data_IF_883613853300
#
_entry.id   IF_883613853300
#
_cell.length_a   1.000
_cell.length_b   1.000
_cell.length_c   1.000
_cell.angle_alpha   90.00
_cell.angle_beta   90.00
_cell.angle_gamma   90.00
#
_symmetry.space_group_name_H-M   'P 1'
#
loop_
_entity.id
_entity.type
_entity.pdbx_description
1 polymer ?
#
# COMPACT_ATOMS: atom_id res chain seq x y z
N UNK A 1 1.39 -9.16 37.81
CA UNK A 1 1.42 -10.76 37.56
C UNK A 1 0.43 -11.71 37.17
N UNK A 2 -0.99 -11.25 37.34
CA UNK A 2 -2.01 -11.98 36.68
C UNK A 2 -2.25 -12.25 35.44
N UNK A 3 -1.84 -10.84 34.71
CA UNK A 3 -1.96 -10.53 33.35
C UNK A 3 -1.51 -11.83 32.35
N UNK A 4 0.26 -11.40 32.70
CA UNK A 4 0.90 -12.64 32.04
C UNK A 4 0.59 -13.88 31.96
N UNK A 5 -0.25 -14.50 33.31
CA UNK A 5 -0.46 -15.82 33.87
C UNK A 5 -2.03 -15.68 32.86
N UNK A 6 -2.57 -15.17 32.63
CA UNK A 6 -3.59 -14.76 31.82
C UNK A 6 -3.28 -15.11 29.97
N UNK A 7 -2.36 -14.29 29.60
CA UNK A 7 -1.57 -14.56 28.30
C UNK A 7 -1.01 -15.64 28.15
N UNK A 8 0.04 -16.53 28.56
CA UNK A 8 0.50 -17.82 29.12
C UNK A 8 -0.86 -18.92 29.08
N UNK A 9 -2.03 -18.77 29.64
CA UNK A 9 -3.27 -19.88 29.31
C UNK A 9 -3.83 -19.22 28.12
N UNK A 10 -3.81 -18.33 27.88
CA UNK A 10 -4.70 -18.22 26.06
C UNK A 10 -3.60 -18.70 25.08
N UNK A 11 -2.20 -18.44 25.08
CA UNK A 11 -1.43 -18.84 24.30
C UNK A 11 -1.21 -20.69 24.41
N UNK A 12 -1.49 -20.96 26.16
CA UNK A 12 -1.25 -22.69 25.88
C UNK A 12 -2.69 -22.98 25.25
N UNK A 13 -4.04 -22.58 25.40
CA UNK A 13 -5.23 -22.89 25.16
C UNK A 13 -4.99 -23.12 23.33
N UNK A 14 -4.32 -21.53 22.96
CA UNK A 14 -4.14 -21.81 21.15
C UNK A 14 -3.13 -22.70 21.00
N UNK A 15 -2.18 -23.21 21.38
CA UNK A 15 -1.41 -24.08 21.19
C UNK A 15 -1.73 -25.39 21.03
N UNK A 16 -2.53 -25.97 22.10
CA UNK A 16 -2.96 -27.43 22.58
C UNK A 16 -4.31 -27.49 21.07
N UNK A 17 -5.24 -26.45 20.99
CA UNK A 17 -5.78 -26.39 19.68
C UNK A 17 -5.36 -26.37 18.60
N UNK A 18 -4.22 -25.81 18.39
CA UNK A 18 -4.13 -26.06 17.03
C UNK A 18 -3.12 -27.26 17.13
N UNK A 19 -2.78 -28.48 18.05
CA UNK A 19 -1.86 -29.75 18.08
C UNK A 19 -2.97 -30.88 17.24
N UNK A 20 -4.78 -30.60 17.55
CA UNK A 20 -5.85 -30.99 17.48
C UNK A 20 -6.52 -31.17 16.69
N UNK A 21 -6.29 -30.19 15.45
CA UNK A 21 -7.28 -30.09 14.16
C UNK A 21 -6.50 -29.77 12.92
N UNK A 22 -7.47 -30.14 12.37
CA UNK A 22 -6.52 -30.38 10.93
C UNK A 22 -6.22 -28.49 10.12
N UNK A 23 -5.54 -28.22 9.99
CA UNK A 23 -4.59 -26.77 10.06
C UNK A 23 -5.92 -26.20 8.91
N UNK A 24 -6.64 -26.87 8.07
CA UNK A 24 -7.71 -26.51 7.42
C UNK A 24 -9.01 -26.29 8.02
N UNK A 25 -9.40 -26.14 9.33
CA UNK A 25 -10.72 -26.44 10.19
C UNK A 25 -10.32 -24.96 10.49
N UNK A 26 -8.58 -24.82 11.25
CA UNK A 26 -8.20 -23.42 12.23
C UNK A 26 -8.60 -22.28 11.30
N UNK A 27 -7.88 -22.18 10.27
CA UNK A 27 -8.21 -21.56 9.13
C UNK A 27 -9.40 -20.75 9.29
N UNK A 28 -10.20 -21.61 8.58
CA UNK A 28 -11.53 -21.59 8.79
C UNK A 28 -12.52 -21.29 9.91
N UNK A 29 -11.89 -21.17 11.03
CA UNK A 29 -12.55 -21.12 12.00
C UNK A 29 -12.14 -19.23 12.45
N UNK A 30 -10.70 -18.73 12.36
CA UNK A 30 -10.66 -17.43 12.43
C UNK A 30 -10.81 -16.83 10.96
N UNK A 31 -11.96 -17.09 10.43
CA UNK A 31 -13.10 -16.56 8.96
C UNK A 31 -11.41 -16.27 8.41
N UNK A 32 -11.61 -16.85 7.32
CA UNK A 32 -10.41 -16.39 5.89
C UNK A 32 -12.25 -15.21 5.58
N UNK A 33 -12.47 -14.27 6.39
CA UNK A 33 -12.48 -12.80 5.34
C UNK A 33 -11.66 -12.88 4.10
N UNK A 34 -12.05 -13.40 3.30
CA UNK A 34 -11.30 -13.47 1.73
C UNK A 34 -10.94 -12.01 1.80
N UNK A 35 -9.51 -11.35 2.43
CA UNK A 35 -9.03 -9.65 2.61
C UNK A 35 -8.92 -9.59 1.00
N UNK A 36 -10.10 -8.87 0.28
CA UNK A 36 -9.41 -8.27 -0.74
C UNK A 36 -9.48 -6.87 -0.84
N UNK A 37 -8.01 -6.35 -1.50
CA UNK A 37 -7.29 -5.01 -1.71
C UNK A 37 -7.73 -4.32 -2.50
N UNK A 38 -8.07 -2.86 -2.76
CA UNK A 38 -8.39 -2.18 -3.27
C UNK A 38 -6.90 -1.34 -3.55
N UNK A 39 -6.51 -1.62 -5.28
CA UNK A 39 -5.07 -1.05 -5.06
C UNK A 39 -6.22 0.40 -6.20
N UNK A 40 -5.35 1.70 -5.90
CA UNK A 40 -6.00 2.59 -6.87
C UNK A 40 -4.53 3.69 -6.88
N UNK A 41 -4.56 3.94 -8.18
CA UNK A 41 -3.49 4.12 -9.04
C UNK A 41 -3.72 5.68 -8.96
N UNK A 42 -2.79 6.90 -9.31
CA UNK A 42 -3.08 7.89 -9.53
C UNK A 42 -1.68 8.29 -10.45
N UNK A 43 -0.69 7.44 -11.11
CA UNK A 43 -0.03 7.80 -12.37
C UNK A 43 1.75 7.86 -11.36
N UNK A 44 1.88 8.86 -11.41
CA UNK A 44 3.74 9.46 -11.23
C UNK A 44 4.75 8.51 -11.96
N UNK A 45 5.58 8.45 -11.23
CA UNK A 45 7.35 7.79 -11.80
C UNK A 45 6.81 6.73 -11.94
N UNK A 46 6.29 5.98 -10.85
CA UNK A 46 5.82 4.31 -11.25
C UNK A 46 5.30 4.09 -11.97
N UNK A 47 4.35 4.75 -13.32
CA UNK A 47 3.52 4.28 -14.53
C UNK A 47 4.16 5.21 -15.17
N UNK A 48 5.44 6.06 -15.35
CA UNK A 48 6.29 6.93 -16.83
C UNK A 48 6.59 5.62 -17.67
N UNK A 49 6.43 6.01 -18.67
CA UNK A 49 6.74 5.25 -19.86
C UNK A 49 7.42 6.68 -20.80
N UNK A 50 9.06 6.14 -21.25
CA UNK A 50 9.72 6.99 -22.58
C UNK A 50 8.95 6.65 -23.84
N UNK A 51 8.83 8.14 -24.96
CA UNK A 51 8.31 7.44 -26.15
C UNK A 51 9.92 8.19 -26.98
N UNK A 52 10.43 7.65 -27.51
CA UNK A 52 11.64 7.78 -28.82
C UNK A 52 11.16 9.00 -29.31
N UNK A 53 10.39 9.03 -29.87
CA UNK A 53 9.40 9.76 -30.94
C UNK A 53 9.78 11.63 -30.58
N UNK A 54 9.12 11.61 -29.25
CA UNK A 54 9.37 12.99 -28.27
C UNK A 54 10.44 13.48 -27.37
N UNK A 55 11.22 12.66 -27.62
CA UNK A 55 12.31 12.83 -26.08
C UNK A 55 11.80 12.59 -24.82
N UNK A 56 10.52 12.78 -24.30
CA UNK A 56 9.17 12.80 -23.36
C UNK A 56 8.86 11.74 -22.44
N UNK A 57 8.76 11.73 -21.08
CA UNK A 57 7.79 10.84 -20.56
C UNK A 57 6.90 11.66 -20.47
N UNK A 58 5.63 10.33 -20.63
CA UNK A 58 4.16 10.08 -20.52
C UNK A 58 3.66 9.24 -19.53
N UNK A 59 2.77 9.18 -18.63
CA UNK A 59 2.32 8.56 -17.95
C UNK A 59 1.54 7.92 -18.63
N UNK A 60 1.79 5.98 -18.64
CA UNK A 60 1.32 4.94 -18.82
C UNK A 60 -0.20 4.58 -18.15
N UNK A 61 -0.34 3.32 -18.69
CA UNK A 61 -1.30 2.43 -17.82
C UNK A 61 -0.23 1.84 -16.72
N UNK A 62 -1.28 1.38 -15.99
CA UNK A 62 -0.96 0.88 -14.34
C UNK A 62 0.01 -0.21 -14.18
N UNK A 63 0.83 -0.12 -14.19
CA UNK A 63 2.06 -1.54 -14.15
C UNK A 63 1.76 -2.00 -13.18
N UNK A 64 1.21 -1.82 -12.32
CA UNK A 64 0.96 -3.09 -11.02
C UNK A 64 0.31 -3.74 -11.46
N UNK A 65 -0.40 -4.21 -12.42
CA UNK A 65 -0.31 -5.80 -12.90
C UNK A 65 0.03 -6.24 -13.07
N UNK A 66 0.80 -6.28 -14.24
CA UNK A 66 2.26 -6.81 -14.40
C UNK A 66 2.89 -7.30 -13.08
N UNK A 67 3.26 -6.54 -12.03
CA UNK A 67 4.05 -6.61 -11.24
C UNK A 67 3.01 -7.72 -10.29
N UNK A 68 2.17 -7.75 -9.84
CA UNK A 68 1.01 -8.75 -9.49
C UNK A 68 1.10 -10.52 -9.93
N UNK A 69 1.03 -10.31 -11.52
CA UNK A 69 1.00 -11.02 -12.12
C UNK A 69 2.61 -12.17 -12.56
N UNK A 70 3.86 -10.98 -12.15
CA UNK A 70 5.32 -11.56 -12.16
C UNK A 70 5.54 -12.04 -10.85
N UNK A 71 5.13 -11.70 -9.92
CA UNK A 71 4.94 -11.94 -8.43
C UNK A 71 4.15 -13.02 -8.44
N UNK A 72 3.50 -13.73 -9.12
CA UNK A 72 2.34 -14.86 -8.58
C UNK A 72 1.53 -14.19 -7.72
N UNK A 73 0.96 -13.45 -7.51
CA UNK A 73 -0.03 -12.97 -6.18
C UNK A 73 -1.06 -13.66 -6.47
N UNK A 74 -1.29 -14.38 -5.37
CA UNK A 74 -2.64 -14.66 -5.36
C UNK A 74 -3.91 -14.36 -4.62
N UNK A 75 -3.30 -13.24 -3.84
CA UNK A 75 -4.26 -12.38 -3.16
C UNK A 75 -5.93 -11.85 -3.87
N UNK A 76 -6.50 -11.34 -3.32
CA UNK A 76 -7.34 -11.07 -3.89
C UNK A 76 -7.35 -9.94 -3.76
N UNK A 77 -7.37 -9.11 -5.22
CA UNK A 77 -7.67 -7.54 -5.05
C UNK A 77 -8.39 -7.14 -6.33
N UNK A 78 -8.58 -5.47 -6.46
CA UNK A 78 -9.13 -5.12 -7.44
C UNK A 78 -8.57 -3.95 -7.75
N UNK A 79 -7.70 -3.84 -9.20
CA UNK A 79 -7.60 -2.10 -9.77
C UNK A 79 -8.32 -1.19 -10.18
N UNK A 80 -7.92 0.01 -9.60
CA UNK A 80 -8.68 1.29 -10.18
C UNK A 80 -8.07 2.43 -10.55
N UNK A 81 -7.34 2.76 -11.75
CA UNK A 81 -7.08 4.36 -12.19
C UNK A 81 -7.77 5.32 -12.03
N UNK A 82 -7.51 6.37 -10.97
CA UNK A 82 -8.45 7.41 -10.71
C UNK A 82 -7.59 9.04 -11.07
N UNK A 83 -6.36 8.60 -11.53
CA UNK A 83 -6.09 9.80 -12.15
C UNK A 83 -4.82 8.96 -12.89
N UNK A 84 -4.07 9.81 -13.84
CA UNK A 84 -3.23 9.89 -14.65
C UNK A 84 -2.05 11.25 -14.84
N UNK A 85 -1.65 11.13 -13.77
CA UNK A 85 -1.17 12.54 -12.92
C UNK A 85 1.03 12.26 -12.34
N UNK A 86 1.78 13.07 -13.23
CA UNK A 86 3.02 13.33 -11.76
C UNK A 86 2.38 13.79 -10.73
N UNK A 87 2.79 13.66 -9.84
CA UNK A 87 2.72 13.89 -8.33
C UNK A 87 2.64 15.44 -7.57
N UNK A 88 3.57 16.01 -8.24
CA UNK A 88 3.91 17.45 -8.72
C UNK A 88 2.55 18.03 -8.51
N UNK A 89 1.73 17.71 -9.57
CA UNK A 89 0.86 18.82 -10.86
C UNK A 89 -0.54 17.59 -9.38
N UNK A 90 -0.55 17.36 -9.00
CA UNK A 90 -1.95 16.67 -8.19
C UNK A 90 -2.42 18.18 -7.22
N UNK A 91 -3.83 18.97 -7.35
CA UNK A 91 -4.04 19.84 -6.79
C UNK A 91 -5.05 19.61 -5.50
N UNK A 92 -5.37 20.06 -4.99
CA UNK A 92 -6.30 20.31 -3.67
C UNK A 92 -7.12 19.28 -4.04
N UNK A 93 -8.04 19.95 -4.83
CA UNK A 93 -9.69 18.87 -5.38
C UNK A 93 -9.30 17.62 -6.20
N UNK A 94 -8.03 17.86 -6.54
CA UNK A 94 -7.97 15.87 -7.05
C UNK A 94 -7.39 14.75 -6.06
N UNK A 95 -6.56 15.56 -5.12
CA UNK A 95 -6.90 14.78 -3.52
C UNK A 95 -8.07 14.85 -2.90
N UNK A 96 -9.07 15.53 -2.98
CA UNK A 96 -10.00 14.99 -2.78
C UNK A 96 -11.07 14.50 -3.36
N UNK A 97 -11.01 14.05 -5.01
CA UNK A 97 -11.36 13.16 -5.62
C UNK A 97 -10.37 11.49 -5.13
N UNK A 98 -9.16 11.66 -4.34
CA UNK A 98 -8.82 10.58 -4.50
C UNK A 98 -9.11 10.15 -2.90
N UNK A 99 -9.63 10.95 -1.64
CA UNK A 99 -10.12 10.67 -0.79
C UNK A 99 -11.53 10.12 -1.30
N UNK A 100 -12.67 10.99 -1.77
CA UNK A 100 -13.73 10.17 -1.92
C UNK A 100 -13.42 8.75 -2.77
N UNK A 101 -12.25 8.09 -3.73
CA UNK A 101 -12.78 6.99 -4.29
C UNK A 101 -12.44 6.11 -2.82
N UNK A 102 -10.93 6.55 -2.07
CA UNK A 102 -10.99 5.40 -0.91
C UNK A 102 -12.17 5.23 -0.01
N UNK A 103 -13.04 6.63 0.39
CA UNK A 103 -14.30 6.00 1.26
C UNK A 103 -15.28 5.06 0.65
N UNK A 104 -15.17 5.39 -0.98
CA UNK A 104 -16.24 4.58 -1.88
C UNK A 104 -15.74 3.38 -1.65
N UNK A 105 -14.47 2.68 -1.63
CA UNK A 105 -14.51 1.31 -1.60
C UNK A 105 -15.10 0.81 -0.92
N UNK A 106 -15.88 -0.42 -1.17
CA UNK A 106 -16.18 -1.24 -0.02
C UNK A 106 -15.21 -2.38 0.69
N UNK A 107 -13.78 -2.21 -0.06
CA UNK A 107 -12.71 -2.78 0.88
C UNK A 107 -12.20 -1.92 1.93
N UNK A 108 -11.51 -2.52 2.96
CA UNK A 108 -11.48 -2.30 4.47
C UNK A 108 -9.48 -1.84 3.84
N UNK A 109 -9.30 -2.51 2.99
CA UNK A 109 -7.84 -2.39 2.65
C UNK A 109 -7.67 -1.75 1.22
N UNK A 110 -6.43 -0.55 1.35
CA UNK A 110 -6.76 0.18 0.01
C UNK A 110 -4.98 0.47 -0.10
N UNK A 111 -4.47 0.02 -0.89
CA UNK A 111 -3.10 0.65 -1.74
C UNK A 111 -3.46 1.39 -2.45
N UNK A 112 -2.17 2.57 -2.49
CA UNK A 112 -2.28 3.67 -3.37
C UNK A 112 -0.52 3.72 -4.01
N UNK A 113 -1.33 3.42 -5.10
CA UNK A 113 0.28 4.18 -6.37
C UNK A 113 0.20 5.34 -6.13
N UNK A 114 1.12 5.81 -6.10
CA UNK A 114 1.65 7.42 -6.02
C UNK A 114 2.55 7.88 -6.17
N UNK A 115 3.01 8.91 -7.10
CA UNK A 115 4.38 9.49 -7.22
C UNK A 115 4.87 10.45 -5.71
N UNK A 116 6.04 9.92 -5.89
CA UNK A 116 6.68 10.29 -4.43
C UNK A 116 7.11 11.80 -3.74
N UNK A 117 6.63 12.59 -5.10
CA UNK A 117 7.19 14.13 -4.36
C UNK A 117 6.39 14.78 -3.54
N UNK A 118 4.95 14.16 -3.08
CA UNK A 118 3.96 15.04 -3.06
C UNK A 118 3.28 13.70 -1.90
N UNK A 119 3.60 12.30 -2.15
CA UNK A 119 3.16 11.27 -1.26
C UNK A 119 2.67 11.89 -0.03
N UNK A 120 3.56 12.44 1.18
CA UNK A 120 3.21 12.21 2.05
C UNK A 120 2.04 13.42 2.38
N UNK A 121 2.31 14.69 1.50
CA UNK A 121 1.15 15.87 1.60
C UNK A 121 -0.59 14.67 1.02
N UNK A 122 -0.17 13.57 0.03
CA UNK A 122 -1.45 13.18 0.11
C UNK A 122 -1.99 12.35 1.17
N UNK A 123 -0.83 11.71 1.90
CA UNK A 123 -1.19 10.66 2.87
C UNK A 123 -2.06 11.50 4.19
N UNK A 124 -1.25 12.60 4.83
CA UNK A 124 -1.90 13.64 5.33
C UNK A 124 -3.75 14.15 5.21
N UNK A 125 -3.44 14.47 3.77
CA UNK A 125 -4.88 14.84 3.43
C UNK A 125 -5.70 13.54 3.67
N UNK A 126 -5.54 12.41 3.44
CA UNK A 126 -6.17 10.71 3.74
C UNK A 126 -6.53 10.87 5.86
N UNK A 127 -6.11 11.85 6.10
CA UNK A 127 -5.38 11.40 7.38
C UNK A 127 -7.63 11.67 8.00
N UNK A 128 -8.11 11.04 8.95
CA UNK A 128 -9.50 11.01 9.56
C UNK A 128 -10.43 10.07 8.44
N UNK A 129 -10.28 9.56 7.50
CA UNK A 129 -10.58 7.91 6.92
C UNK A 129 -10.99 7.01 7.87
N UNK A 130 -11.48 6.81 8.37
CA UNK A 130 -12.20 5.70 9.79
C UNK A 130 -12.22 4.48 8.72
N UNK A 131 -11.91 3.76 9.71
CA UNK A 131 -12.20 2.32 9.26
C UNK A 131 -11.68 1.64 7.94
N UNK A 132 -10.41 1.77 8.00
CA UNK A 132 -9.69 1.98 6.38
C UNK A 132 -8.38 1.96 7.22
N UNK A 133 -7.39 0.58 6.63
CA UNK A 133 -6.10 0.61 6.25
C UNK A 133 -5.46 1.46 5.00
N UNK A 134 -5.11 2.47 5.11
CA UNK A 134 -4.31 2.97 3.74
C UNK A 134 -3.12 2.99 3.56
N UNK A 135 -2.69 2.66 2.76
CA UNK A 135 -1.25 2.16 2.47
C UNK A 135 -0.66 3.12 1.15
N UNK A 136 0.21 3.88 1.14
CA UNK A 136 0.52 4.48 -0.10
C UNK A 136 1.86 4.16 -0.11
N UNK A 137 2.10 3.88 -1.62
CA UNK A 137 3.86 3.43 -2.24
C UNK A 137 3.73 3.95 -3.39
N UNK A 138 4.64 4.01 -3.91
CA UNK A 138 5.31 4.07 -5.12
C UNK A 138 7.06 3.83 -5.66
N UNK A 139 7.55 4.58 -6.48
CA UNK A 139 8.56 4.29 -6.93
C UNK A 139 9.74 5.50 -7.47
N UNK A 140 10.86 4.91 -7.34
CA UNK A 140 11.61 6.61 -7.46
C UNK A 140 12.42 5.98 -8.67
N UNK A 141 12.56 4.83 -9.76
CA UNK A 141 12.29 4.46 -10.82
C UNK A 141 11.35 4.55 -11.79
N UNK A 142 10.80 4.38 -12.96
CA UNK A 142 9.66 3.98 -13.74
C UNK A 142 9.87 2.39 -13.46
N UNK A 143 8.37 1.87 -13.28
CA UNK A 143 8.62 0.33 -12.97
C UNK A 143 9.08 -0.47 -13.74
N UNK A 144 8.98 0.29 -15.32
CA UNK A 144 9.75 -1.11 -16.69
C UNK A 144 10.86 -0.66 -17.02
N UNK A 145 11.92 -0.07 -15.76
CA UNK A 145 12.89 0.01 -16.08
C UNK A 145 13.46 -1.54 -15.56
N UNK A 146 14.69 -1.58 -16.05
CA UNK A 146 15.42 -3.09 -15.74
C UNK A 146 15.76 -2.89 -14.14
N UNK A 147 16.14 -1.78 -13.89
CA UNK A 147 16.47 -1.51 -12.27
C UNK A 147 15.34 -0.60 -11.39
N UNK A 148 14.31 -1.28 -11.14
CA UNK A 148 13.49 -0.50 -10.77
C UNK A 148 13.42 -0.85 -8.88
N UNK A 149 12.75 0.03 -7.86
CA UNK A 149 12.19 -0.32 -6.48
C UNK A 149 10.53 -0.25 -6.76
N UNK A 150 10.19 -0.40 -8.05
CA UNK A 150 8.73 -0.95 -8.28
C UNK A 150 8.00 -1.68 -7.44
N UNK A 151 8.79 -3.19 -7.97
CA UNK A 151 8.38 -4.51 -7.29
C UNK A 151 8.93 -4.63 -5.79
N UNK A 152 9.60 -4.38 -5.18
CA UNK A 152 9.94 -4.64 -4.07
C UNK A 152 8.58 -3.51 -3.22
N UNK A 153 8.94 -2.54 -3.83
CA UNK A 153 7.56 -1.28 -3.08
C UNK A 153 6.14 -2.14 -3.21
N UNK A 154 5.84 -2.54 -4.34
CA UNK A 154 4.46 -2.88 -4.50
C UNK A 154 4.64 -4.13 -3.58
N UNK A 155 5.20 -5.16 -3.11
CA UNK A 155 5.14 -6.23 -2.46
C UNK A 155 5.33 -5.99 -1.04
N UNK A 156 6.22 -5.05 -0.70
CA UNK A 156 6.07 -4.56 0.51
C UNK A 156 5.05 -3.92 1.05
N UNK A 157 4.54 -2.98 0.23
CA UNK A 157 3.20 -2.05 0.53
C UNK A 157 1.76 -3.01 0.78
N UNK A 158 1.69 -3.86 -0.35
CA UNK A 158 0.75 -5.15 -0.52
C UNK A 158 1.15 -5.92 1.29
N UNK A 159 1.75 -6.41 1.30
CA UNK A 159 1.79 -7.05 2.68
C UNK A 159 1.59 -6.57 3.60
N UNK A 160 2.24 -4.87 4.06
CA UNK A 160 1.25 -3.61 4.66
C UNK A 160 -0.03 -3.56 5.00
N UNK A 161 -0.38 -3.24 3.63
CA UNK A 161 -1.68 -3.39 4.05
C UNK A 161 -2.83 -4.32 4.34
N UNK A 162 -2.35 -5.39 4.01
CA UNK A 162 -2.96 -6.87 4.94
C UNK A 162 -2.50 -6.56 6.34
N UNK A 163 -1.83 -6.27 6.93
CA UNK A 163 -1.11 -6.64 8.08
C UNK A 163 -1.36 -5.75 8.76
N UNK A 164 -1.50 -4.39 8.64
CA UNK A 164 -1.45 -2.91 9.60
C UNK A 164 -2.96 -2.83 10.09
N UNK A 165 -3.11 -2.26 11.14
CA UNK A 165 -4.16 -1.91 11.55
C UNK A 165 -4.88 -0.52 11.05
N UNK A 166 -6.03 -0.38 11.17
CA UNK A 166 -6.76 1.26 10.78
C UNK A 166 -5.61 2.18 10.69
N UNK A 167 -5.44 2.63 9.76
CA UNK A 167 -4.92 4.08 9.53
C UNK A 167 -4.30 4.45 8.19
N UNK A 168 -3.50 5.32 8.25
CA UNK A 168 -2.64 5.92 6.63
C UNK A 168 -1.37 6.26 7.19
N UNK A 169 -0.49 5.04 6.38
CA UNK A 169 0.77 4.73 6.25
C UNK A 169 1.45 5.23 5.04
N UNK A 170 2.85 5.20 4.75
CA UNK A 170 3.50 5.17 3.50
C UNK A 170 4.58 4.24 3.37
N UNK A 171 4.57 3.12 2.49
CA UNK A 171 5.55 2.22 2.75
C UNK A 171 6.60 2.24 1.57
N UNK A 172 7.67 2.67 1.94
CA UNK A 172 8.86 2.83 0.49
C UNK A 172 10.09 2.56 1.61
N UNK A 173 11.09 2.13 0.83
CA UNK A 173 12.37 1.89 1.06
C UNK A 173 12.39 0.39 2.07
N UNK A 174 11.56 -0.13 2.04
CA UNK A 174 11.63 -1.50 3.44
C UNK A 174 11.45 -0.81 4.41
N UNK A 175 10.57 0.10 4.71
CA UNK A 175 10.37 0.86 6.03
C UNK A 175 8.10 1.21 6.04
N UNK A 176 8.13 0.60 7.00
CA UNK A 176 6.45 1.72 7.14
C UNK A 176 6.61 3.15 8.17
N UNK A 177 5.78 4.08 7.45
CA UNK A 177 5.78 5.37 8.56
C UNK A 177 4.16 5.63 8.61
N UNK A 178 3.85 6.43 9.68
CA UNK A 178 2.73 6.53 9.85
C UNK A 178 2.51 8.07 8.82
N UNK A 179 1.25 8.39 8.51
CA UNK A 179 1.11 9.81 7.54
C UNK A 179 1.43 10.79 8.63
N UNK A 180 1.60 11.41 9.40
CA UNK A 180 2.05 12.55 10.54
C UNK A 180 3.81 12.03 10.98
N UNK A 181 4.08 10.87 10.87
CA UNK A 181 5.48 11.02 11.10
C UNK A 181 6.48 10.66 10.28
N UNK A 182 6.12 11.71 9.07
CA UNK A 182 7.32 10.65 7.50
C UNK A 182 7.25 12.15 7.06
N UNK A 183 8.95 12.03 5.93
CA UNK A 183 9.37 13.25 5.20
C UNK A 183 10.43 12.71 4.10
N UNK A 184 10.18 13.32 3.30
CA UNK A 184 11.02 12.30 1.68
C UNK A 184 12.29 13.49 2.24
N UNK A 185 13.52 12.34 2.26
CA UNK A 185 13.86 13.19 2.34
C UNK A 185 14.66 13.43 0.19
N UNK A 186 14.84 14.56 -0.03
CA UNK A 186 15.35 14.51 -1.77
C UNK A 186 16.18 14.17 -2.07
N UNK A 187 17.73 14.64 -1.79
CA UNK A 187 18.92 14.22 -2.16
C UNK A 187 19.24 12.78 -1.88
N UNK A 188 18.76 12.01 -1.28
CA UNK A 188 18.69 10.92 -0.70
C UNK A 188 18.00 9.83 -1.20
N UNK A 189 16.96 10.65 -2.08
CA UNK A 189 15.68 9.66 -2.43
C UNK A 189 15.38 8.91 -1.46
N UNK A 190 15.06 8.83 -0.56
CA UNK A 190 14.60 8.11 0.38
C UNK A 190 13.38 8.86 1.40
N UNK A 191 12.42 7.73 2.02
CA UNK A 191 11.76 8.69 3.08
C UNK A 191 12.20 8.36 4.35
N UNK A 192 11.88 8.79 5.36
CA UNK A 192 12.79 8.84 6.97
C UNK A 192 11.38 9.57 7.59
N UNK A 193 11.74 8.78 9.27
CA UNK A 193 10.95 9.89 9.94
C UNK A 193 10.92 11.38 10.64
N UNK A 194 10.18 11.79 11.02
CA UNK A 194 10.39 13.36 10.87
C UNK A 194 11.18 13.18 12.65
N UNK A 195 12.25 13.82 12.56
CA UNK A 195 13.27 14.28 14.34
C UNK A 195 12.33 14.67 14.87
#
# INVERSE_FOLDING_TARGET
SNILKKINLIISYFCEELHNQDNNTVWKALGQRIMKVAILTTGGTFDKIYFDANSEYSIGEPCITSILDEGNVTSNFRIKSILKKDSLDITSEEREIIKKSVEECEEERIMIIHGTDTMVETAKYLEGVIDKTIVLTGSMQPARFRKTDANFNSGFALGATMCLEFGVYIAMNGKVFQSNNVKKNIVLGKFETKD
#
